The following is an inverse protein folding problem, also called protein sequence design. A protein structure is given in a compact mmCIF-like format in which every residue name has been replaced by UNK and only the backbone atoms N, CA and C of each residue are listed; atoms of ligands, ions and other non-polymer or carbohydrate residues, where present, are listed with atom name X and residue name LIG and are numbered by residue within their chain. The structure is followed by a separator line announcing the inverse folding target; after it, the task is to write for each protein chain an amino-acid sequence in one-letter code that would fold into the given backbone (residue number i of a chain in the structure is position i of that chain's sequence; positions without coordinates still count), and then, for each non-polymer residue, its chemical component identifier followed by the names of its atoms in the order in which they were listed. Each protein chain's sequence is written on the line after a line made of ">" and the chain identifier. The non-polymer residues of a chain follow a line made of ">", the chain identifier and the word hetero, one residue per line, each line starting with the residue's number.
data_IF_436567109192
#
_entry.id   IF_436567109192
#
_cell.length_a   1.000
_cell.length_b   1.000
_cell.length_c   1.000
_cell.angle_alpha   90.00
_cell.angle_beta   90.00
_cell.angle_gamma   90.00
#
_symmetry.space_group_name_H-M   'P 1'
#
loop_
_entity.id
_entity.type
_entity.pdbx_description
1 polymer ?
#
# COMPACT_ATOMS: atom_id res chain seq x y z
N UNK A 1 -10.08 20.47 0.45
CA UNK A 1 -11.37 20.23 -0.46
C UNK A 1 -10.42 19.94 -1.78
N UNK A 2 -10.47 20.96 -2.70
CA UNK A 2 -10.36 20.71 -4.02
C UNK A 2 -9.00 19.78 -3.87
N UNK A 3 -7.70 20.33 -3.20
CA UNK A 3 -6.42 19.44 -2.60
C UNK A 3 -6.74 18.72 -2.62
N UNK A 4 -7.75 18.02 -1.71
CA UNK A 4 -8.06 16.64 -1.32
C UNK A 4 -8.36 15.73 -2.17
N UNK A 5 -9.45 15.95 -3.24
CA UNK A 5 -9.77 15.21 -3.92
C UNK A 5 -8.83 15.11 -5.69
N UNK A 6 -7.74 15.91 -5.55
CA UNK A 6 -6.46 16.00 -6.52
C UNK A 6 -5.45 15.25 -6.24
N UNK A 7 -5.36 15.66 -4.79
CA UNK A 7 -3.84 15.19 -4.77
C UNK A 7 -3.77 13.98 -3.78
N UNK A 8 -4.99 13.89 -2.83
CA UNK A 8 -4.63 13.09 -1.67
C UNK A 8 -5.38 12.53 -1.45
N UNK A 9 -6.78 12.23 -1.78
CA UNK A 9 -7.64 10.91 -2.50
C UNK A 9 -7.43 9.63 -3.13
N UNK A 10 -6.74 10.44 -4.07
CA UNK A 10 -6.46 9.27 -5.41
C UNK A 10 -4.94 8.64 -4.34
N UNK A 11 -4.82 8.16 -3.61
CA UNK A 11 -3.66 7.26 -2.79
C UNK A 11 -4.70 6.08 -1.93
N UNK A 12 -5.66 6.60 -1.36
CA UNK A 12 -6.43 5.62 -1.18
C UNK A 12 -7.37 5.24 -2.22
N UNK A 13 -7.24 5.61 -3.26
CA UNK A 13 -8.34 4.69 -4.33
C UNK A 13 -7.35 3.95 -5.33
N UNK A 14 -6.10 4.33 -5.35
CA UNK A 14 -5.09 3.54 -6.09
C UNK A 14 -4.95 2.00 -6.48
N UNK A 15 -5.97 1.41 -5.63
CA UNK A 15 -6.04 0.01 -5.52
C UNK A 15 -7.46 -0.46 -6.04
N UNK A 16 -8.37 0.92 -6.48
CA UNK A 16 -9.73 -0.03 -7.03
C UNK A 16 -10.27 0.91 -7.93
N UNK A 17 -10.62 0.59 -9.04
CA UNK A 17 -11.55 0.73 -9.68
C UNK A 17 -12.85 2.08 -9.70
N UNK A 18 -13.31 1.28 -8.37
CA UNK A 18 -14.42 2.34 -7.68
C UNK A 18 -14.07 3.70 -7.62
N UNK A 19 -12.79 4.05 -7.30
CA UNK A 19 -12.08 5.25 -6.68
C UNK A 19 -13.05 6.05 -5.58
N UNK A 20 -13.48 5.04 -4.48
CA UNK A 20 -13.99 5.19 -3.31
C UNK A 20 -14.00 6.74 -2.79
N UNK A 21 -13.19 7.43 -2.29
CA UNK A 21 -12.47 8.79 -2.05
C UNK A 21 -12.42 9.69 -2.66
N UNK A 22 -11.78 9.92 -3.66
CA UNK A 22 -12.08 10.47 -4.74
C UNK A 22 -13.60 10.97 -5.61
N UNK A 23 -14.34 10.09 -5.58
CA UNK A 23 -15.36 10.16 -6.39
C UNK A 23 -16.58 9.33 -5.33
N UNK A 24 -16.64 7.98 -5.56
CA UNK A 24 -17.94 7.29 -5.18
C UNK A 24 -18.28 7.59 -3.99
N UNK A 25 -17.81 7.69 -3.08
CA UNK A 25 -18.57 8.55 -1.63
C UNK A 25 -18.08 9.59 -1.20
N UNK A 26 -17.41 10.65 -1.92
CA UNK A 26 -17.46 12.16 -1.77
C UNK A 26 -18.91 12.65 -0.84
N UNK A 27 -19.76 12.55 -1.29
CA UNK A 27 -21.07 13.13 -0.71
C UNK A 27 -21.25 12.17 0.66
N UNK A 28 -20.64 11.33 0.70
CA UNK A 28 -21.18 10.73 2.10
C UNK A 28 -19.91 11.45 3.30
N UNK A 29 -18.55 11.53 2.53
CA UNK A 29 -17.47 12.05 3.34
C UNK A 29 -18.01 13.58 3.76
N UNK A 30 -18.53 14.11 2.82
CA UNK A 30 -19.22 15.75 3.04
C UNK A 30 -20.28 16.20 4.20
N UNK A 31 -20.61 15.05 4.40
CA UNK A 31 -21.76 14.78 5.47
C UNK A 31 -21.48 14.01 6.94
N UNK A 32 -20.28 13.49 6.58
CA UNK A 32 -19.35 12.61 7.73
C UNK A 32 -18.56 13.34 8.73
N UNK A 33 -19.24 14.06 9.44
CA UNK A 33 -18.13 14.91 9.98
C UNK A 33 -16.64 14.49 10.92
N UNK A 34 -16.48 13.63 11.32
CA UNK A 34 -14.84 13.05 11.37
C UNK A 34 -14.27 12.58 10.17
N UNK A 35 -14.81 12.04 9.05
CA UNK A 35 -14.21 11.76 7.53
C UNK A 35 -13.72 13.01 7.09
N UNK A 36 -14.78 14.12 7.39
CA UNK A 36 -14.26 15.66 6.31
C UNK A 36 -13.45 16.24 7.22
N UNK A 37 -13.06 15.96 8.82
CA UNK A 37 -12.59 16.57 9.17
C UNK A 37 -10.82 16.34 9.10
N UNK A 38 -10.59 14.64 9.26
CA UNK A 38 -9.76 13.95 8.50
C UNK A 38 -9.39 14.47 7.57
N UNK A 39 -10.19 14.34 6.34
CA UNK A 39 -9.93 14.68 4.55
C UNK A 39 -9.53 16.03 4.07
N UNK A 40 -9.81 16.95 5.44
CA UNK A 40 -9.25 18.41 5.66
C UNK A 40 -7.89 18.71 6.48
N UNK A 41 -7.95 17.86 7.33
CA UNK A 41 -6.81 18.02 8.14
C UNK A 41 -5.64 17.46 7.06
N UNK A 42 -5.36 16.12 6.81
CA UNK A 42 -4.58 15.54 5.82
C UNK A 42 -4.21 16.44 4.32
N UNK A 43 -5.39 17.04 4.25
CA UNK A 43 -5.36 17.71 2.67
C UNK A 43 -4.57 19.26 2.67
N UNK A 44 -4.40 20.24 4.12
CA UNK A 44 -3.95 20.43 4.65
C UNK A 44 -2.37 20.69 5.04
N UNK A 45 -2.49 19.08 5.47
CA UNK A 45 -0.59 19.02 5.46
C UNK A 45 -0.14 18.98 4.75
N UNK A 46 -0.71 18.05 3.47
CA UNK A 46 0.10 17.99 2.44
C UNK A 46 0.72 19.12 1.47
N UNK A 47 -0.33 19.93 2.04
CA UNK A 47 -0.09 21.09 1.40
C UNK A 47 0.82 22.62 1.64
N UNK A 48 1.03 22.36 3.22
CA UNK A 48 2.41 22.74 3.86
C UNK A 48 3.28 21.83 3.71
N UNK A 49 3.12 20.06 3.68
CA UNK A 49 4.87 19.92 2.91
C UNK A 49 4.94 19.86 1.82
N UNK A 50 4.25 19.92 0.85
CA UNK A 50 4.59 20.04 -0.56
C UNK A 50 5.15 21.70 -1.16
N UNK A 51 4.30 22.73 -0.55
CA UNK A 51 4.63 24.56 -0.42
C UNK A 51 5.63 24.87 0.13
N UNK A 52 6.10 24.12 1.41
CA UNK A 52 7.16 24.18 2.04
C UNK A 52 6.91 25.76 2.95
N UNK A 53 5.70 25.97 3.28
CA UNK A 53 4.68 27.03 4.24
C UNK A 53 3.81 26.50 4.99
N UNK A 54 3.65 27.65 6.10
CA UNK A 54 2.30 27.56 7.03
C UNK A 54 0.95 27.56 6.14
N UNK A 55 -0.21 26.99 6.60
CA UNK A 55 -1.19 27.62 5.75
C UNK A 55 -2.25 28.98 6.50
N UNK A 56 -1.98 29.18 7.64
CA UNK A 56 -2.18 29.98 8.97
C UNK A 56 -1.48 30.91 9.44
N UNK A 57 -1.72 32.33 9.64
CA UNK A 57 -0.85 33.14 9.98
C UNK A 57 -0.64 33.05 11.54
N UNK A 58 -1.31 32.56 12.42
CA UNK A 58 -1.92 32.74 13.67
C UNK A 58 -0.73 31.58 14.42
N UNK A 59 -0.21 31.27 16.05
CA UNK A 59 0.06 30.85 16.49
C UNK A 59 -0.03 28.85 15.75
N UNK A 60 -1.65 28.61 15.95
CA UNK A 60 -1.56 27.45 15.90
C UNK A 60 -1.94 27.00 14.43
N UNK A 61 -1.28 26.33 13.89
CA UNK A 61 -1.24 25.25 12.41
C UNK A 61 -2.52 25.02 11.75
N UNK A 62 -2.75 25.30 10.88
CA UNK A 62 -4.39 24.84 10.58
C UNK A 62 -4.65 23.40 9.99
N UNK A 63 -3.63 22.52 9.65
CA UNK A 63 -3.94 21.10 10.07
C UNK A 63 -3.75 20.39 11.57
N UNK A 64 -2.96 21.32 11.81
CA UNK A 64 -3.29 20.40 13.29
C UNK A 64 -4.68 21.11 14.15
N UNK A 65 -5.18 22.36 13.85
CA UNK A 65 -6.45 22.22 14.27
C UNK A 65 -7.45 21.36 13.82
N UNK A 66 -7.23 21.06 12.39
CA UNK A 66 -8.58 20.41 11.73
C UNK A 66 -7.75 18.70 12.34
N UNK A 67 -6.84 18.58 12.77
CA UNK A 67 -6.45 17.21 12.92
C UNK A 67 -7.13 17.20 14.87
N UNK A 68 -6.87 17.62 15.22
CA UNK A 68 -7.59 18.22 16.83
C UNK A 68 -9.27 17.86 16.39
N UNK A 69 -9.76 18.77 15.55
CA UNK A 69 -11.13 18.87 15.58
C UNK A 69 -11.81 16.96 15.25
N UNK A 70 -11.03 16.46 14.07
CA UNK A 70 -10.88 14.61 13.81
C UNK A 70 -10.74 13.93 15.01
N UNK A 71 -9.78 14.35 16.08
CA UNK A 71 -9.70 13.15 16.80
C UNK A 71 -11.08 13.81 18.04
N UNK A 72 -11.30 14.84 17.91
CA UNK A 72 -12.49 14.97 19.12
C UNK A 72 -14.17 14.52 18.10
N UNK A 73 -14.12 14.33 16.81
CA UNK A 73 -15.18 13.77 16.75
C UNK A 73 -15.34 12.30 16.14
N UNK A 74 -13.86 11.56 16.36
CA UNK A 74 -13.20 10.60 16.58
C UNK A 74 -14.13 9.54 17.64
N UNK A 75 -13.66 10.25 19.03
CA UNK A 75 -13.92 10.32 20.19
C UNK A 75 -15.58 10.25 20.47
N UNK A 76 -16.04 11.37 19.76
CA UNK A 76 -17.56 11.00 19.71
C UNK A 76 -18.62 10.24 18.88
N UNK A 77 -17.43 9.56 17.75
CA UNK A 77 -18.04 8.10 17.25
C UNK A 77 -17.88 7.15 17.88
N UNK A 78 -17.05 6.77 18.93
CA UNK A 78 -17.36 5.87 19.76
C UNK A 78 -18.51 5.55 20.59
N UNK A 79 -19.26 6.90 20.81
CA UNK A 79 -20.50 6.84 21.66
C UNK A 79 -21.83 6.70 20.90
N UNK A 80 -21.76 6.29 19.47
CA UNK A 80 -22.40 5.89 18.22
C UNK A 80 -23.04 7.04 17.64
N UNK A 81 -22.50 8.57 18.10
CA UNK A 81 -22.81 9.94 17.23
C UNK A 81 -23.01 9.91 15.72
N UNK A 82 -22.20 8.99 14.87
CA UNK A 82 -21.47 9.31 13.93
C UNK A 82 -21.79 7.55 12.83
N UNK A 83 -21.92 7.16 12.00
CA UNK A 83 -21.88 6.53 10.94
C UNK A 83 -20.78 5.97 11.11
N UNK A 84 -20.67 4.42 11.39
CA UNK A 84 -19.31 4.05 11.91
C UNK A 84 -17.95 3.04 10.65
N UNK A 85 -19.03 3.27 9.33
CA UNK A 85 -18.23 3.06 8.24
C UNK A 85 -18.02 4.60 7.92
N UNK A 86 -18.26 5.19 7.87
CA UNK A 86 -17.65 6.81 7.35
C UNK A 86 -16.54 7.24 8.90
N UNK A 87 -16.87 6.83 9.76
CA UNK A 87 -15.73 7.40 10.82
C UNK A 87 -14.54 6.34 10.56
N UNK A 88 -14.83 5.08 9.95
CA UNK A 88 -13.70 4.22 9.81
C UNK A 88 -12.93 4.82 8.50
N UNK A 89 -13.54 5.51 7.52
CA UNK A 89 -12.64 5.76 6.36
C UNK A 89 -11.94 7.11 6.52
N UNK A 90 -12.53 7.93 7.80
CA UNK A 90 -11.83 9.31 8.63
C UNK A 90 -10.65 8.53 8.65
N UNK A 91 -10.69 7.62 9.96
CA UNK A 91 -9.55 6.44 10.64
C UNK A 91 -8.55 6.59 10.31
N UNK A 92 -8.94 5.89 9.04
CA UNK A 92 -7.90 5.62 8.17
C UNK A 92 -6.88 7.05 7.33
N UNK A 93 -7.73 7.45 7.03
CA UNK A 93 -7.01 9.00 6.63
C UNK A 93 -6.20 10.05 7.87
N UNK A 94 -6.48 9.87 9.40
CA UNK A 94 -6.36 10.31 10.27
C UNK A 94 -5.19 9.37 10.63
N UNK A 95 -4.91 8.11 10.76
CA UNK A 95 -3.69 7.72 10.44
C UNK A 95 -2.55 8.09 9.74
N UNK A 96 -2.97 8.35 8.65
CA UNK A 96 -2.21 8.69 7.40
C UNK A 96 -1.81 9.95 7.86
N UNK A 97 -2.46 11.39 8.56
CA UNK A 97 -2.03 12.55 9.49
C UNK A 97 -0.99 12.34 10.39
N UNK A 98 -0.87 11.19 11.21
CA UNK A 98 -0.34 10.76 11.94
C UNK A 98 1.44 10.64 11.70
N UNK A 99 1.21 9.62 11.04
CA UNK A 99 2.73 9.56 9.93
C UNK A 99 3.69 10.92 9.58
N UNK A 100 3.04 11.78 9.01
CA UNK A 100 3.02 12.79 8.59
C UNK A 100 3.88 13.40 9.63
N UNK A 101 3.55 13.78 10.68
CA UNK A 101 3.66 14.44 11.66
C UNK A 101 4.30 14.00 13.28
N UNK A 102 4.29 12.49 13.79
CA UNK A 102 4.65 11.61 14.99
C UNK A 102 5.65 10.62 14.36
N UNK A 103 6.47 10.15 15.96
CA UNK A 103 7.38 9.23 15.69
C UNK A 103 6.21 8.15 15.91
N UNK A 104 7.27 6.61 15.62
CA UNK A 104 6.92 5.64 15.33
C UNK A 104 5.94 4.74 16.09
N UNK A 105 5.89 5.58 17.68
CA UNK A 105 4.98 4.83 18.98
C UNK A 105 3.94 5.13 18.84
N UNK A 106 3.16 6.12 18.40
CA UNK A 106 2.44 7.26 18.49
C UNK A 106 0.85 6.80 17.58
N UNK A 107 1.32 6.50 16.14
CA UNK A 107 0.29 6.07 15.38
C UNK A 107 0.15 4.51 15.27
N UNK A 108 0.73 3.64 15.94
CA UNK A 108 0.31 2.47 15.81
C UNK A 108 -0.89 2.55 16.81
N UNK A 109 -0.93 2.75 17.48
CA UNK A 109 -2.36 2.60 18.85
C UNK A 109 -3.77 3.26 17.85
N UNK A 110 -3.36 3.77 16.56
CA UNK A 110 -4.74 4.31 15.74
C UNK A 110 -4.84 3.27 15.04
N UNK A 111 -3.59 2.49 13.70
CA UNK A 111 -4.23 1.25 13.57
C UNK A 111 -4.42 0.13 14.38
N UNK A 112 -4.03 -0.03 15.84
CA UNK A 112 -5.18 -0.73 16.39
C UNK A 112 -6.02 -0.50 16.84
N UNK A 113 -6.82 0.58 16.61
CA UNK A 113 -7.91 1.27 16.69
C UNK A 113 -8.77 0.55 15.28
N UNK A 114 -8.07 0.95 14.37
CA UNK A 114 -9.42 0.59 12.70
C UNK A 114 -9.21 -0.94 13.12
N UNK A 115 -8.13 -1.65 13.39
CA UNK A 115 -7.98 -3.41 13.41
C UNK A 115 -9.40 -3.80 14.45
N UNK A 116 -9.46 -3.17 15.41
CA UNK A 116 -10.56 -3.33 16.48
C UNK A 116 -12.02 -2.83 16.03
N UNK A 117 -12.25 -2.42 15.21
CA UNK A 117 -13.48 -1.86 14.19
C UNK A 117 -13.73 -2.89 13.39
N UNK A 118 -12.64 -3.14 12.36
CA UNK A 118 -13.09 -4.36 11.70
C UNK A 118 -13.26 -5.76 12.18
N UNK A 119 -12.01 -6.31 13.37
CA UNK A 119 -12.21 -7.35 14.03
C UNK A 119 -13.70 -7.43 14.68
N UNK A 120 -14.43 -6.05 15.57
CA UNK A 120 -15.68 -5.96 16.25
C UNK A 120 -16.75 -6.18 15.26
N UNK A 121 -16.89 -5.75 13.90
CA UNK A 121 -17.94 -5.75 13.31
C UNK A 121 -17.99 -7.10 12.07
N UNK A 122 -17.36 -8.25 12.28
CA UNK A 122 -16.62 -9.03 11.01
C UNK A 122 -16.13 -8.46 10.13
N UNK A 123 -15.10 -7.39 9.54
CA UNK A 123 -15.65 -6.66 8.62
C UNK A 123 -13.83 -6.69 8.19
N UNK A 124 -13.60 -7.48 6.84
CA UNK A 124 -12.45 -7.54 6.13
C UNK A 124 -12.30 -7.20 4.36
N UNK A 125 -11.22 -7.32 3.57
CA UNK A 125 -11.55 -6.79 2.32
C UNK A 125 -12.31 -7.60 1.63
N UNK A 126 -13.00 -8.35 2.02
CA UNK A 126 -14.16 -9.60 0.95
C UNK A 126 -15.41 -8.78 1.66
N UNK A 127 -15.47 -7.46 2.27
CA UNK A 127 -16.75 -7.32 2.84
C UNK A 127 -17.60 -6.22 1.91
N UNK A 128 -16.48 -5.91 0.93
CA UNK A 128 -17.08 -5.24 -0.32
C UNK A 128 -17.26 -3.55 -0.66
N UNK A 129 -17.27 -2.73 -0.90
CA UNK A 129 -17.66 -1.03 -1.11
C UNK A 129 -16.73 -0.69 -0.27
N UNK A 130 -16.87 0.46 0.13
CA UNK A 130 -15.85 1.60 1.09
C UNK A 130 -15.26 0.80 2.39
N UNK A 131 -15.63 -0.27 2.73
CA UNK A 131 -15.42 -1.08 3.62
C UNK A 131 -14.26 -1.72 3.65
N UNK A 132 -14.30 -2.61 2.41
CA UNK A 132 -13.37 -3.57 1.58
C UNK A 132 -12.40 -2.68 1.03
N UNK A 133 -12.49 -1.23 0.55
CA UNK A 133 -11.95 -0.18 0.48
C UNK A 133 -10.54 0.89 1.46
N UNK A 134 -11.57 0.80 2.51
CA UNK A 134 -10.47 1.31 3.48
C UNK A 134 -9.91 -0.01 4.03
N UNK A 135 -10.31 -1.52 4.07
CA UNK A 135 -9.47 -2.49 4.66
C UNK A 135 -8.23 -2.90 3.49
N UNK A 136 -8.17 -2.32 2.23
CA UNK A 136 -6.60 -2.70 1.56
C UNK A 136 -5.63 -0.97 1.78
N UNK A 137 -6.64 -0.17 2.01
CA UNK A 137 -5.70 1.17 2.42
C UNK A 137 -5.27 1.27 3.70
N UNK A 138 -5.70 0.40 4.89
CA UNK A 138 -4.98 0.17 5.81
C UNK A 138 -4.03 -1.38 5.90
N UNK A 139 -4.25 -1.84 5.26
CA UNK A 139 -2.98 -3.05 4.66
C UNK A 139 -1.67 -2.59 4.05
N UNK A 140 -2.12 -2.12 3.08
CA UNK A 140 -1.30 -1.91 2.10
C UNK A 140 -0.17 -1.40 2.40
N UNK A 141 1.61 -1.69 1.56
CA UNK A 141 2.49 -1.38 2.28
C UNK A 141 2.67 0.25 1.29
N UNK A 142 3.43 1.32 1.84
CA UNK A 142 3.13 2.38 0.89
C UNK A 142 4.31 3.31 1.50
N UNK A 143 5.49 3.55 1.43
CA UNK A 143 6.42 4.84 2.01
C UNK A 143 6.76 5.36 0.86
N UNK A 144 5.45 5.95 -0.31
CA UNK A 144 5.75 7.24 -1.57
C UNK A 144 5.47 8.41 -0.97
N UNK A 145 4.24 8.52 -0.47
CA UNK A 145 4.04 9.63 0.63
C UNK A 145 4.66 9.21 2.49
N UNK A 146 5.45 9.61 3.21
CA UNK A 146 5.55 9.71 4.75
C UNK A 146 4.24 8.56 5.43
N UNK A 147 3.36 8.23 4.98
CA UNK A 147 2.18 8.51 5.15
C UNK A 147 1.04 7.14 5.25
N UNK A 148 1.04 6.36 4.31
CA UNK A 148 0.37 5.34 3.52
C UNK A 148 0.37 4.04 4.88
N UNK A 149 -1.13 3.89 5.06
CA UNK A 149 -0.94 3.13 6.15
C UNK A 149 -0.54 1.46 5.67
N UNK A 150 0.35 1.37 6.64
CA UNK A 150 0.17 -0.50 6.85
C UNK A 150 0.60 -1.23 8.00
N UNK A 151 -0.43 -1.75 8.90
CA UNK A 151 -0.27 -2.73 9.58
C UNK A 151 1.19 -3.93 9.36
N UNK A 152 1.04 -4.12 7.85
CA UNK A 152 2.11 -5.03 7.51
C UNK A 152 3.63 -4.18 7.15
N UNK A 153 3.20 -2.81 6.75
CA UNK A 153 5.03 -2.24 6.89
C UNK A 153 5.18 -2.15 8.68
N UNK A 154 4.34 -1.77 9.56
CA UNK A 154 4.29 -1.55 10.88
C UNK A 154 4.86 -3.09 11.68
N UNK A 155 4.20 -3.90 11.18
CA UNK A 155 4.58 -5.34 11.48
C UNK A 155 6.38 -5.64 10.60
N UNK A 156 6.71 -5.47 9.63
CA UNK A 156 7.76 -5.51 8.70
C UNK A 156 9.07 -4.75 9.96
N UNK A 157 8.42 -3.20 9.87
CA UNK A 157 9.44 -2.63 10.34
C UNK A 157 9.93 -2.87 12.13
N UNK A 158 9.18 -3.83 13.01
CA UNK A 158 9.59 -3.84 14.33
C UNK A 158 9.56 -5.65 14.51
N UNK A 159 9.85 -6.52 13.33
CA UNK A 159 9.70 -7.49 13.36
C UNK A 159 8.59 -8.33 14.55
N UNK A 160 7.56 -7.52 13.88
CA UNK A 160 6.45 -8.10 14.31
C UNK A 160 5.64 -8.91 13.70
N UNK A 161 4.16 -9.55 13.94
CA UNK A 161 3.35 -9.72 13.20
C UNK A 161 2.35 -8.75 12.71
N UNK A 162 1.63 -9.16 12.04
CA UNK A 162 0.20 -7.92 11.69
C UNK A 162 -0.77 -8.03 12.72
N UNK A 163 -1.45 -6.77 12.92
CA UNK A 163 -1.99 -6.59 14.10
C UNK A 163 -3.30 -7.49 13.72
N UNK A 164 -3.97 -7.52 12.51
CA UNK A 164 -5.05 -8.64 11.75
C UNK A 164 -4.13 -9.84 11.05
N UNK A 165 -4.67 -10.44 11.35
CA UNK A 165 -3.78 -12.04 11.34
C UNK A 165 -4.25 -12.34 9.16
N UNK A 166 -3.26 -12.47 8.83
CA UNK A 166 -3.63 -12.26 7.15
C UNK A 166 -4.90 -13.25 6.75
N UNK A 167 -4.75 -14.56 7.63
CA UNK A 167 -5.99 -15.73 7.70
C UNK A 167 -7.16 -14.92 7.85
N UNK A 168 -7.12 -13.38 8.22
CA UNK A 168 -8.66 -12.79 8.32
C UNK A 168 -8.81 -11.78 7.22
N UNK A 169 -8.22 -11.75 6.19
CA UNK A 169 -7.89 -10.84 5.26
C UNK A 169 -9.40 -10.93 4.41
N UNK A 170 -9.31 -11.87 3.71
CA UNK A 170 -10.24 -12.40 2.88
C UNK A 170 -11.47 -13.47 3.78
N UNK A 171 -12.79 -13.83 3.92
CA UNK A 171 -13.32 -14.75 4.25
C UNK A 171 -12.90 -16.24 3.58
N UNK A 172 -12.49 -16.39 2.29
CA UNK A 172 -12.24 -17.81 1.92
C UNK A 172 -10.95 -17.93 1.36
N UNK A 173 -9.90 -17.53 2.15
CA UNK A 173 -8.40 -17.39 1.36
C UNK A 173 -7.56 -18.54 0.68
N UNK A 174 -8.17 -19.86 1.31
CA UNK A 174 -7.73 -21.13 0.10
C UNK A 174 -8.23 -20.90 -1.41
N UNK A 175 -9.69 -20.35 -1.45
CA UNK A 175 -10.72 -20.39 -2.64
C UNK A 175 -9.57 -19.33 -3.29
N UNK A 176 -9.00 -18.33 -2.73
CA UNK A 176 -8.66 -17.25 -3.48
C UNK A 176 -7.26 -17.76 -4.69
N UNK A 177 -6.26 -18.31 -3.73
CA UNK A 177 -5.14 -18.91 -4.58
C UNK A 177 -5.39 -19.75 -5.30
N UNK A 178 -6.66 -19.97 -5.19
CA UNK A 178 -7.12 -21.24 -7.15
C UNK A 178 -7.65 -20.15 -8.11
N UNK A 179 -8.00 -18.90 -7.74
CA UNK A 179 -8.75 -18.27 -8.73
C UNK A 179 -7.61 -17.93 -10.16
N UNK A 180 -8.59 -17.86 -10.99
CA UNK A 180 -7.70 -17.29 -12.27
C UNK A 180 -8.55 -16.59 -12.88
N UNK A 181 -7.98 -15.27 -14.09
CA UNK A 181 -8.28 -14.59 -14.77
C UNK A 181 -9.19 -13.30 -13.90
N UNK A 182 -8.29 -13.19 -12.67
CA UNK A 182 -8.94 -12.03 -11.55
C UNK A 182 -9.11 -11.01 -12.64
N UNK A 183 -9.86 -9.62 -12.17
CA UNK A 183 -9.62 -8.46 -12.35
C UNK A 183 -8.21 -7.56 -11.45
N UNK A 184 -8.53 -6.34 -11.93
CA UNK A 184 -6.45 -5.96 -11.23
C UNK A 184 -7.12 -4.92 -10.02
N UNK A 185 -8.01 -4.96 -9.47
CA UNK A 185 -8.20 -4.65 -8.25
C UNK A 185 -8.23 -6.12 -7.44
N UNK A 186 -8.64 -7.24 -7.35
CA UNK A 186 -8.76 -8.18 -6.67
C UNK A 186 -7.13 -8.82 -6.66
N UNK A 187 -6.40 -8.99 -7.97
CA UNK A 187 -5.23 -9.19 -8.67
C UNK A 187 -3.95 -8.36 -7.25
N UNK A 188 -4.36 -6.94 -7.32
CA UNK A 188 -3.44 -6.33 -6.45
C UNK A 188 -3.65 -6.67 -4.97
N UNK A 189 -5.25 -6.96 -4.62
CA UNK A 189 -5.70 -7.22 -3.43
C UNK A 189 -5.32 -8.41 -2.57
N UNK A 190 -5.32 -9.51 -3.75
CA UNK A 190 -3.95 -10.32 -3.24
C UNK A 190 -2.37 -10.38 -3.05
N UNK A 191 -2.05 -9.49 -3.60
CA UNK A 191 -0.35 -9.35 -3.78
C UNK A 191 -0.64 -9.06 -2.03
N UNK A 192 -1.09 -7.62 -2.06
CA UNK A 192 -0.75 -6.88 -0.41
C UNK A 192 -0.76 -8.16 0.87
N UNK A 193 -2.12 -8.92 0.84
CA UNK A 193 -2.61 -10.45 1.39
C UNK A 193 -1.23 -11.35 1.31
N UNK A 194 -0.71 -11.59 0.59
CA UNK A 194 0.71 -12.33 0.00
C UNK A 194 1.97 -11.75 0.71
N UNK A 195 1.97 -10.44 0.41
CA UNK A 195 2.89 -9.98 1.17
C UNK A 195 2.81 -9.37 2.63
N UNK A 196 1.66 -9.39 3.04
CA UNK A 196 1.28 -9.74 4.76
C UNK A 196 1.70 -10.83 5.39
N UNK A 197 1.36 -12.33 4.61
CA UNK A 197 1.79 -13.72 4.88
C UNK A 197 3.35 -13.52 5.24
N UNK A 198 4.02 -13.22 3.74
CA UNK A 198 5.53 -12.99 3.86
C UNK A 198 5.76 -12.19 5.57
N UNK A 199 5.65 -11.56 5.79
CA UNK A 199 5.70 -10.81 6.90
C UNK A 199 5.61 -11.23 7.92
N UNK A 200 4.59 -11.52 8.37
CA UNK A 200 4.05 -12.88 9.25
C UNK A 200 5.09 -13.85 9.63
N UNK A 201 5.66 -14.60 8.43
CA UNK A 201 6.50 -15.81 8.31
C UNK A 201 8.04 -15.43 8.90
N UNK A 202 8.47 -13.72 8.65
CA UNK A 202 9.73 -13.52 8.34
C UNK A 202 9.63 -12.99 10.55
N UNK A 203 8.02 -12.61 10.72
CA UNK A 203 8.06 -12.74 12.56
C UNK A 203 8.17 -13.74 13.08
N UNK A 204 7.91 -14.63 12.50
CA UNK A 204 8.13 -16.22 13.42
C UNK A 204 9.21 -16.63 13.28
N UNK A 205 10.25 -15.99 12.60
CA UNK A 205 11.48 -16.62 12.90
C UNK A 205 12.11 -18.19 12.61
N UNK A 206 11.29 -18.76 12.14
CA UNK A 206 11.10 -20.45 12.61
C UNK A 206 11.99 -20.57 10.94
N UNK A 207 12.59 -21.88 11.20
CA UNK A 207 12.96 -22.63 9.58
C UNK A 207 12.10 -23.19 8.84
N UNK A 208 12.29 -22.95 7.45
CA UNK A 208 11.56 -23.37 6.37
C UNK A 208 11.06 -24.58 6.60
N UNK A 209 11.38 -25.72 7.44
CA UNK A 209 10.87 -26.97 7.42
C UNK A 209 10.27 -27.26 8.36
N UNK A 210 10.49 -26.17 9.40
CA UNK A 210 9.21 -26.34 10.80
C UNK A 210 7.83 -25.37 10.51
N UNK A 211 8.30 -24.30 9.16
CA UNK A 211 6.90 -23.31 8.51
C UNK A 211 6.18 -24.12 8.14
N UNK A 212 4.87 -24.54 9.08
CA UNK A 212 3.78 -25.16 7.46
C UNK A 212 2.77 -24.53 6.52
N UNK A 213 3.37 -23.09 6.88
CA UNK A 213 3.19 -22.17 5.74
C UNK A 213 3.83 -21.64 4.79
N UNK A 214 5.36 -21.97 4.82
CA UNK A 214 6.11 -21.60 4.00
C UNK A 214 6.20 -22.49 2.60
N UNK A 215 5.87 -23.56 2.43
CA UNK A 215 5.36 -24.49 1.16
C UNK A 215 4.13 -23.77 0.55
N UNK A 216 3.12 -23.20 1.18
CA UNK A 216 2.19 -22.50 0.68
C UNK A 216 2.27 -21.23 0.43
N UNK A 217 2.83 -20.63 1.20
CA UNK A 217 2.98 -19.63 0.34
C UNK A 217 3.92 -19.02 -0.69
N UNK A 218 5.22 -19.83 -0.90
CA UNK A 218 6.13 -20.21 -2.01
C UNK A 218 5.50 -20.33 -3.05
N UNK A 219 4.62 -21.79 -3.22
CA UNK A 219 3.54 -21.87 -4.22
C UNK A 219 2.65 -20.58 -4.58
N UNK A 220 1.81 -20.51 -3.49
CA UNK A 220 0.82 -18.85 -3.98
C UNK A 220 1.47 -17.64 -4.60
N UNK A 221 2.76 -17.56 -3.88
CA UNK A 221 3.22 -15.99 -4.51
C UNK A 221 3.96 -16.26 -5.85
N UNK A 222 4.72 -17.55 -6.28
CA UNK A 222 4.88 -18.47 -7.49
C UNK A 222 3.81 -18.15 -8.81
N UNK A 223 2.38 -18.78 -8.26
CA UNK A 223 1.46 -18.48 -9.03
C UNK A 223 0.90 -17.10 -9.21
N UNK A 224 1.21 -16.00 -8.62
CA UNK A 224 0.67 -14.80 -8.67
C UNK A 224 0.29 -14.40 -10.08
N UNK A 225 1.78 -14.04 -10.60
CA UNK A 225 1.87 -13.19 -12.19
C UNK A 225 0.68 -13.95 -13.04
N UNK A 226 0.79 -15.26 -12.89
CA UNK A 226 -0.55 -16.37 -13.98
C UNK A 226 -1.84 -16.18 -13.34
N UNK A 227 -2.23 -15.36 -12.24
CA UNK A 227 -3.53 -15.63 -11.95
C UNK A 227 -4.43 -14.17 -12.47
N UNK A 228 -3.88 -12.78 -12.45
CA UNK A 228 -4.54 -12.29 -13.42
C UNK A 228 -4.90 -12.33 -14.63
N UNK A 229 -6.01 -11.28 -14.86
CA UNK A 229 -6.66 -11.15 -16.53
C UNK A 229 -5.24 -10.57 -17.24
N UNK A 230 -5.63 -10.35 -18.58
CA UNK A 230 -4.39 -9.69 -19.46
C UNK A 230 -4.41 -8.07 -18.99
N UNK A 231 -5.46 -7.08 -18.99
CA UNK A 231 -5.17 -6.03 -18.25
C UNK A 231 -4.01 -6.22 -16.89
N UNK A 232 -3.72 -7.48 -16.58
CA UNK A 232 -3.23 -6.65 -15.40
C UNK A 232 -1.41 -7.00 -15.50
N UNK A 233 -0.71 -7.40 -16.65
CA UNK A 233 0.31 -7.64 -17.24
C UNK A 233 0.63 -6.90 -17.88
N UNK A 234 2.32 -6.50 -17.75
CA UNK A 234 2.84 -5.25 -18.49
C UNK A 234 2.97 -5.31 -20.04
N UNK A 235 2.15 -4.51 -20.50
CA UNK A 235 2.66 -4.06 -22.25
C UNK A 235 4.02 -4.02 -22.87
N UNK A 236 5.06 -3.58 -21.64
CA UNK A 236 6.55 -3.68 -22.05
C UNK A 236 7.24 -4.18 -20.94
N UNK A 237 7.50 -5.66 -20.96
CA UNK A 237 8.75 -5.96 -20.36
C UNK A 237 10.52 -5.83 -20.59
N UNK A 238 11.21 -4.99 -19.89
CA UNK A 238 12.46 -5.46 -20.23
C UNK A 238 13.28 -6.03 -19.56
N UNK A 239 14.29 -6.14 -19.68
CA UNK A 239 15.27 -6.93 -18.46
C UNK A 239 16.10 -5.62 -18.84
N UNK A 240 17.01 -5.67 -17.48
CA UNK A 240 18.41 -4.62 -17.44
C UNK A 240 19.39 -4.92 -18.50
N UNK A 241 19.58 -4.10 -19.67
CA UNK A 241 21.56 -3.87 -20.56
C UNK A 241 22.11 -3.35 -20.70
N UNK A 242 23.44 -3.93 -19.88
CA UNK A 242 24.06 -2.72 -19.45
C UNK A 242 24.74 -1.93 -20.60
N UNK A 243 24.64 -3.10 -22.34
CA UNK A 243 25.22 -2.50 -23.18
C UNK A 243 23.89 -1.89 -24.16
N UNK A 244 23.02 -1.96 -23.56
CA UNK A 244 21.88 -0.71 -24.42
C UNK A 244 21.49 0.29 -23.56
N UNK A 245 20.58 1.21 -24.59
CA UNK A 245 20.17 2.16 -23.62
C UNK A 245 19.36 2.27 -22.71
N UNK A 246 19.40 0.85 -22.11
CA UNK A 246 18.20 0.63 -20.65
C UNK A 246 19.16 -0.18 -19.60
N UNK A 247 19.97 0.28 -18.95
CA UNK A 247 20.57 0.18 -18.02
C UNK A 247 20.13 -0.31 -16.89
N UNK A 248 18.61 -0.15 -16.59
CA UNK A 248 17.62 -0.40 -15.75
C UNK A 248 16.83 -1.27 -16.72
N UNK A 249 15.68 -2.55 -15.98
CA UNK A 249 14.67 -2.51 -16.63
C UNK A 249 13.61 -1.80 -17.65
N UNK A 250 12.64 -1.99 -17.91
CA UNK A 250 11.75 -1.35 -18.25
C UNK A 250 10.10 -2.72 -18.32
N UNK A 251 9.59 -1.51 -17.55
CA UNK A 251 7.73 -1.81 -17.28
C UNK A 251 6.88 -0.81 -17.38
N UNK A 252 6.19 -1.34 -18.51
CA UNK A 252 4.75 -0.08 -18.90
C UNK A 252 3.55 -1.00 -18.90
N UNK A 253 2.43 -0.05 -18.19
CA UNK A 253 1.32 -0.97 -17.86
C UNK A 253 0.59 -0.34 -18.85
N UNK A 254 -1.09 -0.87 -19.60
CA UNK A 254 -1.92 -0.22 -19.71
C UNK A 254 -2.71 0.60 -18.96
N UNK A 255 -2.81 1.96 -19.37
CA UNK A 255 -3.52 2.78 -18.42
C UNK A 255 -5.03 3.20 -18.96
N UNK A 256 -6.03 2.85 -18.27
CA UNK A 256 -7.74 3.31 -18.26
C UNK A 256 -7.93 4.84 -18.66
N UNK A 257 -7.06 5.73 -19.33
CA UNK A 257 -8.09 6.73 -18.81
C UNK A 257 -9.50 7.49 -19.66
N UNK A 258 -10.08 6.92 -19.14
CA UNK A 258 -11.54 7.56 -19.30
C UNK A 258 -11.39 8.97 -19.68
N UNK A 259 -10.96 9.53 -19.51
CA UNK A 259 -10.76 11.07 -19.57
C UNK A 259 -11.03 11.67 -21.36
N UNK A 260 -12.09 12.68 -21.58
CA UNK A 260 -12.27 13.03 -22.64
C UNK A 260 -11.55 14.37 -23.45
N UNK A 261 -10.33 14.22 -22.91
CA UNK A 261 -9.37 14.94 -23.36
C UNK A 261 -8.53 15.01 -24.14
N UNK A 262 -8.86 15.53 -25.66
CA UNK A 262 -7.88 14.74 -26.56
C UNK A 262 -6.18 15.46 -26.91
N UNK A 263 -5.11 14.54 -26.49
CA UNK A 263 -3.74 14.99 -26.99
C UNK A 263 -3.33 16.20 -26.41
N UNK A 264 -2.75 15.72 -24.64
CA UNK A 264 -1.84 16.54 -24.29
C UNK A 264 -0.90 15.55 -23.94
N UNK A 265 0.38 15.46 -24.98
CA UNK A 265 1.19 14.64 -24.53
C UNK A 265 2.05 15.30 -23.56
N UNK A 266 1.46 14.68 -22.29
CA UNK A 266 2.60 14.78 -20.87
C UNK A 266 3.22 14.23 -20.59
N UNK A 267 4.45 14.44 -20.68
CA UNK A 267 5.73 13.26 -19.89
C UNK A 267 5.52 13.72 -18.12
N UNK A 268 4.41 12.48 -17.84
CA UNK A 268 3.72 12.30 -16.60
C UNK A 268 2.38 12.19 -16.50
N UNK A 269 2.06 11.69 -17.32
CA UNK A 269 0.67 11.11 -17.39
C UNK A 269 0.44 9.95 -16.37
N UNK A 270 -0.80 9.63 -15.71
CA UNK A 270 -1.16 8.37 -15.01
C UNK A 270 -0.62 7.14 -15.27
N UNK A 271 0.45 6.01 -14.43
CA UNK A 271 0.08 5.41 -14.64
C UNK A 271 -0.75 4.42 -14.20
N UNK A 272 -1.44 3.13 -14.47
CA UNK A 272 -2.43 2.70 -13.87
C UNK A 272 -2.06 1.90 -12.89
N UNK A 273 -2.77 2.59 -11.35
CA UNK A 273 -1.90 2.48 -9.90
C UNK A 273 -2.01 0.85 -9.84
N UNK A 274 -2.89 0.33 -10.50
CA UNK A 274 -3.52 -1.06 -9.37
C UNK A 274 -2.77 -1.82 -9.63
N UNK A 275 -2.41 -2.26 -11.48
CA UNK A 275 -1.00 -3.50 -11.75
C UNK A 275 -0.20 -2.60 -11.16
N UNK A 276 0.91 -2.08 -11.18
CA UNK A 276 1.55 -1.13 -10.38
C UNK A 276 1.79 -1.33 -9.58
N UNK A 277 0.42 -1.41 -8.09
CA UNK A 277 0.71 -1.38 -6.67
C UNK A 277 0.98 -3.13 -6.65
N UNK A 278 0.25 -4.00 -7.29
CA UNK A 278 0.17 -5.12 -7.11
C UNK A 278 1.35 -5.78 -7.33
N UNK A 279 2.44 -5.50 -8.43
CA UNK A 279 3.86 -5.65 -8.91
C UNK A 279 4.45 -5.04 -7.62
N UNK A 280 4.58 -4.30 -7.29
CA UNK A 280 5.22 -3.29 -6.07
C UNK A 280 5.42 -4.26 -5.04
N UNK A 281 4.07 -4.82 -4.30
CA UNK A 281 3.79 -5.59 -3.30
C UNK A 281 4.72 -7.07 -3.48
N UNK A 282 3.85 -7.67 -4.58
CA UNK A 282 4.47 -8.53 -4.99
C UNK A 282 5.42 -8.64 -4.93
N UNK A 283 6.65 -8.11 -6.19
CA UNK A 283 8.09 -7.80 -6.00
C UNK A 283 8.78 -7.60 -4.47
N UNK A 284 8.01 -6.76 -3.82
CA UNK A 284 8.89 -6.84 -2.43
C UNK A 284 8.78 -7.28 -1.66
N UNK A 285 7.48 -8.45 -1.92
CA UNK A 285 7.46 -9.63 -0.90
C UNK A 285 7.97 -11.07 -1.43
N UNK A 286 8.72 -10.84 -3.15
CA UNK A 286 9.33 -11.93 -3.50
C UNK A 286 11.08 -11.79 -2.98
N UNK A 287 11.06 -10.18 -2.99
CA UNK A 287 12.86 -9.92 -1.98
C UNK A 287 12.63 -10.65 -0.17
N UNK A 288 11.81 -9.95 -0.17
CA UNK A 288 11.93 -10.50 1.69
C UNK A 288 11.68 -11.83 1.58
N UNK A 289 10.90 -12.81 1.04
CA UNK A 289 10.77 -13.83 0.51
C UNK A 289 11.81 -15.07 0.09
N UNK A 290 12.95 -14.33 -0.18
CA UNK A 290 14.07 -14.94 -1.18
C UNK A 290 15.30 -14.80 -0.08
N UNK A 291 15.56 -13.32 0.87
CA UNK A 291 16.12 -13.27 1.62
C UNK A 291 15.82 -14.20 3.20
N UNK A 292 14.61 -14.71 3.37
CA UNK A 292 14.26 -15.37 4.07
C UNK A 292 14.55 -17.32 3.69
N UNK A 293 14.76 -17.23 2.47
CA UNK A 293 15.53 -18.93 1.97
C UNK A 293 16.37 -19.08 2.11
N UNK A 294 17.20 -17.54 1.53
CA UNK A 294 18.65 -17.47 1.91
C UNK A 294 19.08 -17.82 2.65
N UNK A 295 18.50 -17.57 4.31
CA UNK A 295 18.51 -17.86 5.66
C UNK A 295 18.81 -19.13 6.19
N UNK A 296 18.06 -20.19 5.24
CA UNK A 296 17.71 -21.72 5.43
C UNK A 296 19.13 -22.37 4.84
N UNK A 297 19.19 -23.45 5.71
CA UNK A 297 20.53 -24.51 5.77
C UNK A 297 20.42 -25.10 4.51
N UNK A 298 21.57 -25.09 3.68
CA UNK A 298 21.81 -25.42 1.77
C UNK A 298 20.87 -24.83 1.10
N UNK A 299 20.41 -23.78 1.01
CA UNK A 299 20.00 -22.63 -0.04
C UNK A 299 21.29 -22.49 -0.98
N UNK A 300 20.53 -22.50 -1.78
CA UNK A 300 21.27 -21.97 -2.91
C UNK A 300 21.79 -20.84 -3.57
N UNK A 301 22.41 -20.03 -2.45
CA UNK A 301 22.72 -18.69 -2.08
C UNK A 301 22.92 -17.64 -3.71
N UNK A 302 23.60 -18.46 -4.22
CA UNK A 302 24.16 -17.62 -5.68
C UNK A 302 22.49 -17.78 -6.54
N UNK A 303 21.88 -19.19 -6.89
CA UNK A 303 21.04 -18.72 -7.71
C UNK A 303 19.35 -17.53 -7.45
N UNK A 304 19.48 -17.62 -5.94
CA UNK A 304 18.69 -16.83 -5.07
C UNK A 304 19.15 -15.32 -5.12
N UNK A 305 20.19 -15.00 -4.88
CA UNK A 305 20.71 -13.80 -5.27
C UNK A 305 20.04 -13.53 -6.50
N UNK A 306 20.54 -14.01 -7.64
CA UNK A 306 20.22 -13.22 -8.57
C UNK A 306 18.91 -13.27 -9.10
N UNK A 307 17.97 -14.09 -8.81
CA UNK A 307 16.62 -13.83 -9.02
C UNK A 307 16.11 -12.59 -7.86
N UNK A 308 16.59 -12.51 -6.83
CA UNK A 308 16.27 -11.44 -5.72
C UNK A 308 16.31 -10.07 -6.16
N UNK A 309 18.16 -10.13 -7.30
CA UNK A 309 18.48 -8.96 -7.84
C UNK A 309 17.33 -8.35 -8.69
N UNK A 310 16.89 -9.22 -10.05
CA UNK A 310 15.61 -9.32 -10.55
C UNK A 310 14.58 -8.48 -9.97
N UNK A 311 14.15 -8.82 -8.86
CA UNK A 311 12.93 -8.43 -8.29
C UNK A 311 12.89 -7.18 -7.56
N UNK A 312 14.37 -6.59 -7.41
CA UNK A 312 14.65 -5.76 -6.73
C UNK A 312 15.27 -4.21 -7.59
N UNK A 313 15.33 -4.72 -8.49
CA UNK A 313 15.05 -3.62 -9.85
C UNK A 313 14.12 -3.47 -10.33
N UNK A 314 13.15 -4.44 -10.66
CA UNK A 314 11.85 -4.38 -10.37
C UNK A 314 11.24 -3.67 -9.60
N UNK A 315 11.11 -3.54 -8.36
CA UNK A 315 10.96 -2.70 -7.31
C UNK A 315 11.92 -1.80 -6.88
N UNK A 316 12.51 -1.34 -7.56
CA UNK A 316 13.49 0.01 -7.80
C UNK A 316 12.59 0.63 -9.22
N UNK A 317 12.36 0.05 -10.36
CA UNK A 317 11.35 0.69 -11.58
C UNK A 317 10.35 0.88 -11.28
N UNK A 318 9.34 0.21 -10.44
CA UNK A 318 8.27 0.47 -10.35
C UNK A 318 7.95 1.38 -9.26
N UNK A 319 9.16 1.49 -8.25
CA UNK A 319 9.06 2.66 -7.40
C UNK A 319 10.32 3.96 -8.42
N UNK A 320 10.93 3.94 -9.29
CA UNK A 320 10.87 4.74 -10.46
C UNK A 320 9.61 5.49 -11.29
N UNK A 321 9.06 4.49 -11.34
CA UNK A 321 7.72 4.76 -12.31
C UNK A 321 6.64 5.87 -11.29
N UNK A 322 7.02 5.23 -10.18
CA UNK A 322 6.25 5.71 -8.75
C UNK A 322 6.73 7.12 -8.15
N UNK A 323 8.34 7.20 -8.90
CA UNK A 323 9.51 8.14 -8.32
C UNK A 323 8.83 9.93 -8.80
N UNK A 324 8.55 9.45 -10.29
CA UNK A 324 8.06 10.43 -11.18
C UNK A 324 6.69 10.93 -10.50
N UNK A 325 6.12 10.16 -9.57
CA UNK A 325 4.54 10.42 -8.92
C UNK A 325 5.07 10.73 -7.14
N UNK A 326 6.06 10.17 -6.79
CA UNK A 326 6.22 10.35 -5.61
C UNK A 326 7.64 9.66 -4.84
N UNK A 327 7.84 8.45 -4.93
CA UNK A 327 8.84 7.90 -4.10
C UNK A 327 10.38 7.87 -3.84
N UNK A 328 11.18 7.07 -2.95
CA UNK A 328 12.48 7.57 -2.75
C UNK A 328 13.02 5.98 -2.20
N UNK A 329 12.79 5.06 -2.68
CA UNK A 329 13.68 3.66 -1.98
C UNK A 329 15.33 4.01 -2.25
N UNK A 330 15.84 5.22 -2.08
CA UNK A 330 17.02 5.14 -2.46
C UNK A 330 18.22 5.01 -1.39
N UNK A 331 17.65 4.87 -0.14
CA UNK A 331 18.49 4.52 1.04
C UNK A 331 18.55 3.39 0.95
N UNK A 332 17.65 1.99 0.92
CA UNK A 332 17.56 0.67 0.91
C UNK A 332 18.13 0.13 -0.42
N UNK A 333 18.34 1.23 -1.79
CA UNK A 333 19.35 1.07 -2.91
C UNK A 333 21.19 0.84 -2.32
N UNK A 334 20.97 1.58 -1.95
CA UNK A 334 22.57 1.34 -0.74
C UNK A 334 22.64 -0.04 0.35
N UNK A 335 21.63 -0.05 1.15
CA UNK A 335 21.60 -0.94 1.69
C UNK A 335 21.41 -2.96 1.30
N UNK A 336 20.89 -2.46 -0.45
CA UNK A 336 20.60 -3.73 -1.25
C UNK A 336 22.08 -3.93 -2.17
N UNK A 337 22.82 -2.62 -2.37
CA UNK A 337 23.98 -2.50 -3.07
C UNK A 337 25.18 -3.30 -1.93
N UNK A 338 25.17 -3.24 -0.54
CA UNK A 338 25.85 -3.74 0.59
C UNK A 338 25.40 -5.28 0.39
N UNK A 339 24.45 -5.43 1.00
CA UNK A 339 23.95 -6.95 0.86
C UNK A 339 24.23 -7.90 -0.61
N UNK A 340 24.16 -6.93 -1.70
CA UNK A 340 24.01 -8.11 -2.93
C UNK A 340 25.86 -7.84 -3.58
N UNK A 341 26.17 -7.13 -3.21
CA UNK A 341 27.96 -6.87 -3.29
C UNK A 341 27.99 -6.40 -4.41
N UNK A 342 26.86 -4.85 -4.74
CA UNK A 342 26.67 -4.31 -6.20
C UNK A 342 27.72 -2.83 -5.86
N UNK A 343 28.37 -2.54 -6.94
CA UNK A 343 29.38 -1.47 -6.89
C UNK A 343 28.80 -0.54 -7.37
#
# INVERSE_FOLDING_TARGET
>A
MHNYLTEVAPWFDAHSAQQHYSRAYVARMKRCPPWRAAALAISAKNIELRARRALSSGPESLPLHLYQLAVRLAIESMSGKYEVVGTLSGFVLWCVYEMMTVTYTDWRRHVEGCASIYTHNRWNGSTGGLISGSFWDYARIGEQTPLLLSDIWAAFSALTKTILPPATYFDHPETIVALRDVDEDLHAQIAIWLTARVVNLIAENLPASQSHDYLSLSAAMRTWEDMGAEATRPVVERAANIEADHAFPQILFSTHSSSEYPLRCVVGGEANERPTIGHTQFHTAMCLLLEYEMAQPGADVVSLKDLGYDHALKCALLAHIQKKTGWKCEWRSEGLRELWSLC
#
